data_IF_869129359238
#
_entry.id   IF_869129359238
#
_cell.length_a   1.000
_cell.length_b   1.000
_cell.length_c   1.000
_cell.angle_alpha   90.00
_cell.angle_beta   90.00
_cell.angle_gamma   90.00
#
_symmetry.space_group_name_H-M   'P 1'
#
loop_
_entity.id
_entity.type
_entity.pdbx_description
1 polymer ?
#
# COMPACT_ATOMS: atom_id res chain seq x y z
N UNK A 1 6.92 -25.30 12.52
CA UNK A 1 5.42 -25.93 13.05
C UNK A 1 4.80 -24.83 13.12
N UNK A 2 4.14 -23.95 13.25
CA UNK A 2 3.50 -22.81 13.32
C UNK A 2 2.32 -23.23 14.59
N UNK A 3 2.61 -22.32 15.59
CA UNK A 3 1.91 -22.45 17.24
C UNK A 3 0.52 -21.27 16.97
N UNK A 4 -0.38 -21.27 17.32
CA UNK A 4 -1.89 -21.05 17.48
C UNK A 4 -2.18 -21.18 19.12
N UNK A 5 -1.69 -21.49 19.91
CA UNK A 5 -2.34 -22.07 21.50
C UNK A 5 -2.69 -20.72 21.90
N UNK A 6 -2.24 -19.30 21.64
CA UNK A 6 -2.03 -18.48 22.28
C UNK A 6 -3.06 -17.22 21.26
N UNK A 7 -3.29 -18.01 20.61
CA UNK A 7 -4.33 -16.83 19.30
C UNK A 7 -5.70 -16.97 20.04
N UNK A 8 -6.45 -15.68 20.79
CA UNK A 8 -7.62 -15.74 21.10
C UNK A 8 -8.57 -14.81 20.23
N UNK A 9 -9.14 -16.07 19.37
CA UNK A 9 -9.73 -15.31 18.17
C UNK A 9 -11.48 -15.51 18.20
N UNK A 10 -12.18 -14.91 18.09
CA UNK A 10 -13.47 -14.65 17.91
C UNK A 10 -14.24 -15.51 16.87
N UNK A 11 -13.27 -15.83 15.25
CA UNK A 11 -12.91 -16.47 14.91
C UNK A 11 -12.17 -17.00 14.34
N UNK A 12 -12.57 -18.70 14.08
CA UNK A 12 -11.92 -19.50 14.65
C UNK A 12 -11.84 -20.86 12.99
N UNK A 13 -11.01 -19.63 11.98
CA UNK A 13 -10.51 -20.05 10.49
C UNK A 13 -9.43 -19.27 10.38
N UNK A 14 -8.09 -20.23 10.15
CA UNK A 14 -6.87 -20.51 9.28
C UNK A 14 -7.13 -20.07 7.77
N UNK A 15 -6.62 -19.03 7.13
CA UNK A 15 -6.77 -19.14 5.56
C UNK A 15 -5.03 -19.14 5.80
N UNK A 16 -4.53 -20.62 4.78
CA UNK A 16 -3.22 -20.47 4.33
C UNK A 16 -3.77 -20.17 2.84
N UNK A 17 -3.61 -19.26 2.55
CA UNK A 17 -3.37 -18.63 1.39
C UNK A 17 -1.80 -17.91 0.62
N UNK A 18 -1.25 -18.36 -0.30
CA UNK A 18 -0.06 -17.79 -1.11
C UNK A 18 -0.06 -15.87 -0.72
N UNK A 19 1.01 -15.85 -0.07
CA UNK A 19 0.75 -14.04 -0.26
C UNK A 19 0.27 -13.51 -1.47
N UNK A 20 0.20 -13.56 -2.72
CA UNK A 20 0.21 -13.37 -3.89
C UNK A 20 -1.47 -13.35 -3.73
N UNK A 21 -2.02 -14.53 -3.75
CA UNK A 21 -3.49 -14.38 -3.57
C UNK A 21 -4.28 -13.50 -2.51
N UNK A 22 -3.38 -13.35 -1.24
CA UNK A 22 -3.53 -12.35 -0.04
C UNK A 22 -3.97 -10.91 -0.87
N UNK A 23 -2.49 -10.37 -1.23
CA UNK A 23 -2.68 -9.28 -1.89
C UNK A 23 -3.57 -8.92 -2.96
N UNK A 24 -3.86 -9.91 -3.76
CA UNK A 24 -4.89 -9.68 -5.04
C UNK A 24 -6.15 -9.31 -4.50
N UNK A 25 -6.87 -10.33 -2.86
CA UNK A 25 -8.01 -10.42 -2.51
C UNK A 25 -7.59 -8.79 -2.05
N UNK A 26 -6.97 -8.49 -0.88
CA UNK A 26 -7.27 -6.81 -0.66
C UNK A 26 -7.12 -6.05 -1.24
N UNK A 27 -6.65 -5.86 -2.85
CA UNK A 27 -6.83 -5.41 -4.08
C UNK A 27 -8.02 -5.54 -4.04
N UNK A 28 -8.63 -6.00 -4.64
CA UNK A 28 -10.46 -6.34 -5.15
C UNK A 28 -11.06 -5.95 -3.86
N UNK A 29 -10.57 -6.19 -2.84
CA UNK A 29 -11.79 -5.68 -1.61
C UNK A 29 -11.47 -4.11 -1.35
N UNK A 30 -10.57 -3.37 -1.74
CA UNK A 30 -10.63 -2.25 -1.77
C UNK A 30 -11.33 -1.52 -3.17
N UNK A 31 -11.13 -1.99 -3.85
CA UNK A 31 -12.11 -1.44 -4.84
C UNK A 31 -13.46 -0.89 -5.07
N UNK A 32 -13.72 -2.14 -3.95
CA UNK A 32 -15.45 -2.06 -4.34
C UNK A 32 -15.55 -0.83 -3.24
N UNK A 33 -14.62 -0.05 -2.61
CA UNK A 33 -14.84 1.54 -2.03
C UNK A 33 -14.81 2.31 -2.85
N UNK A 34 -16.15 3.67 -3.28
CA UNK A 34 -15.49 4.28 -4.35
C UNK A 34 -14.64 5.59 -4.24
N UNK A 35 -14.55 5.61 -2.52
CA UNK A 35 -13.83 6.31 -2.15
C UNK A 35 -12.43 6.35 -2.56
N UNK A 36 -11.87 4.93 -2.55
CA UNK A 36 -11.00 4.28 -2.56
C UNK A 36 -10.19 4.49 -4.11
N UNK A 37 -8.30 4.77 -4.50
CA UNK A 37 -8.31 4.29 -5.33
C UNK A 37 -7.02 3.85 -5.45
N UNK A 38 -6.63 2.76 -6.17
CA UNK A 38 -5.16 1.71 -6.20
C UNK A 38 -4.77 2.07 -7.34
N UNK A 39 -3.39 2.59 -7.45
CA UNK A 39 -2.19 2.70 -7.94
C UNK A 39 -1.40 1.36 -8.13
N UNK A 40 -1.13 0.53 -9.26
CA UNK A 40 -0.35 -0.33 -9.42
C UNK A 40 0.27 0.44 -10.07
N UNK A 41 1.68 -0.37 -10.00
CA UNK A 41 2.92 0.18 -10.75
C UNK A 41 3.51 1.92 -10.31
N UNK A 42 3.40 1.91 -8.89
CA UNK A 42 3.64 3.35 -8.75
C UNK A 42 4.39 3.13 -7.46
N UNK A 43 5.41 3.72 -7.38
CA UNK A 43 6.81 3.80 -6.58
C UNK A 43 6.69 5.37 -6.24
N UNK A 44 6.22 5.37 -4.26
CA UNK A 44 6.07 6.81 -3.75
C UNK A 44 7.99 6.13 -4.19
N UNK A 45 8.34 7.87 -4.99
CA UNK A 45 10.16 8.63 -4.30
C UNK A 45 10.31 9.34 -3.81
N UNK A 46 9.78 10.40 -2.94
CA UNK A 46 9.79 11.43 -2.21
C UNK A 46 8.51 11.78 -1.66
N UNK A 47 8.65 12.49 -0.33
CA UNK A 47 7.50 13.36 0.11
C UNK A 47 7.49 14.83 -0.60
N UNK A 48 6.07 15.39 -0.74
CA UNK A 48 6.28 16.70 -0.79
C UNK A 48 6.06 17.56 0.65
N UNK A 49 6.91 18.60 0.86
CA UNK A 49 6.93 19.66 2.17
C UNK A 49 6.90 20.68 2.38
N UNK A 50 6.14 21.48 2.91
CA UNK A 50 6.40 22.94 2.74
C UNK A 50 6.87 23.16 4.28
N UNK A 51 7.64 23.93 4.68
CA UNK A 51 7.96 24.68 6.01
C UNK A 51 7.92 22.94 6.97
N UNK A 52 8.67 22.23 6.73
CA UNK A 52 8.53 21.04 7.35
C UNK A 52 7.52 20.48 7.75
N UNK A 53 6.47 20.41 7.11
CA UNK A 53 4.99 20.05 7.20
C UNK A 53 5.04 19.09 5.98
N UNK A 54 4.78 17.65 5.82
CA UNK A 54 4.36 17.23 4.50
C UNK A 54 2.96 17.13 3.81
N UNK A 55 2.98 17.94 3.10
CA UNK A 55 1.84 17.55 1.90
C UNK A 55 1.28 17.24 0.93
N UNK A 56 2.04 15.94 0.62
CA UNK A 56 2.09 14.82 -0.15
C UNK A 56 2.97 14.32 -0.59
N UNK A 57 3.15 13.52 -2.23
CA UNK A 57 4.03 12.54 -2.27
C UNK A 57 4.23 12.68 -3.71
N UNK A 58 5.79 12.63 -3.81
CA UNK A 58 5.93 12.40 -5.39
C UNK A 58 6.07 11.05 -5.56
N UNK A 59 5.27 10.91 -6.96
CA UNK A 59 4.72 9.15 -7.01
C UNK A 59 5.49 8.99 -8.87
N UNK A 60 6.58 7.37 -8.72
CA UNK A 60 6.85 7.29 -10.12
C UNK A 60 5.91 6.12 -10.54
N UNK A 61 5.27 6.52 -11.94
CA UNK A 61 4.55 5.80 -12.41
C UNK A 61 4.75 4.89 -13.61
N UNK A 62 4.61 3.76 -14.19
CA UNK A 62 4.86 3.37 -15.60
C UNK A 62 6.00 2.53 -15.79
N UNK A 63 6.74 2.52 -14.84
CA UNK A 63 7.89 1.65 -15.00
C UNK A 63 8.03 0.46 -15.51
N UNK A 64 7.03 -0.36 -15.33
CA UNK A 64 6.66 -1.62 -15.88
C UNK A 64 6.52 -1.61 -17.68
N UNK A 65 5.99 -0.62 -17.72
CA UNK A 65 5.36 -0.68 -19.00
C UNK A 65 6.85 0.73 -19.90
N UNK A 66 7.45 0.71 -19.24
CA UNK A 66 9.45 1.50 -19.92
C UNK A 66 8.42 2.59 -19.96
N UNK A 67 7.74 3.41 -19.81
CA UNK A 67 7.57 4.89 -20.05
C UNK A 67 7.10 5.23 -18.33
N UNK A 68 8.28 5.68 -17.76
CA UNK A 68 8.07 6.17 -16.31
C UNK A 68 7.55 7.51 -16.28
N UNK A 69 6.91 8.00 -15.45
CA UNK A 69 6.48 9.20 -15.35
C UNK A 69 6.46 9.72 -14.00
N UNK A 70 6.64 10.75 -13.51
CA UNK A 70 6.62 11.38 -12.18
C UNK A 70 5.36 12.47 -11.97
N UNK A 71 4.54 11.88 -11.25
CA UNK A 71 3.60 12.72 -10.81
C UNK A 71 3.67 13.12 -9.20
N UNK A 72 3.23 13.91 -8.78
CA UNK A 72 2.99 15.10 -7.49
C UNK A 72 1.35 14.63 -7.15
N UNK A 73 1.21 14.36 -5.91
CA UNK A 73 -0.43 14.08 -5.53
C UNK A 73 -0.07 14.86 -4.01
N UNK A 74 -0.88 15.86 -3.88
CA UNK A 74 -1.23 16.63 -2.76
C UNK A 74 -1.71 15.76 -2.01
N UNK A 75 -1.54 16.03 -0.45
CA UNK A 75 -3.01 15.30 0.85
C UNK A 75 -2.45 16.35 2.05
N UNK A 76 -3.63 15.83 2.74
CA UNK A 76 -3.59 16.64 4.07
C UNK A 76 -2.44 15.89 5.08
N UNK A 77 -3.10 14.92 4.66
CA UNK A 77 -2.16 13.51 5.90
C UNK A 77 -1.60 12.72 4.19
N UNK A 78 -0.40 12.35 4.68
CA UNK A 78 0.61 10.94 4.16
C UNK A 78 0.81 9.87 5.32
N UNK A 79 0.64 8.68 5.09
CA UNK A 79 0.93 7.71 5.63
C UNK A 79 1.49 6.91 5.06
N UNK A 80 3.08 6.73 5.52
CA UNK A 80 4.11 5.70 5.14
C UNK A 80 3.81 3.94 5.51
N UNK A 81 3.42 3.36 4.63
CA UNK A 81 3.24 1.71 4.90
C UNK A 81 4.17 1.07 4.09
N UNK A 82 5.10 1.08 3.74
CA UNK A 82 6.15 0.41 2.73
C UNK A 82 6.99 -0.29 3.28
N UNK A 83 6.91 -0.74 4.65
CA UNK A 83 7.07 -2.32 5.19
C UNK A 83 8.58 -1.94 5.62
N UNK A 84 9.38 -3.39 5.75
CA UNK A 84 10.93 -3.35 6.21
C UNK A 84 11.83 -2.55 5.60
N UNK A 85 12.06 -2.04 4.21
CA UNK A 85 12.60 -1.44 3.54
C UNK A 85 12.33 0.16 4.24
N UNK A 86 11.83 0.61 4.95
CA UNK A 86 11.53 2.06 4.76
C UNK A 86 12.86 2.55 5.13
N UNK A 87 12.71 3.85 4.60
CA UNK A 87 14.18 4.47 4.14
C UNK A 87 14.14 5.76 5.55
#
# INVERSE_FOLDING_TARGET
VADFTHLPAHSRFLVLMPQWEFLDFMCDEARRYPGFELWTDAEAIGLLQDKGRVNGVKVRRGRRAGQPQDVELHASLVVAADGRHSA
#
